data_IF_333787425083
#
_entry.id   IF_333787425083
#
_cell.length_a   1.000
_cell.length_b   1.000
_cell.length_c   1.000
_cell.angle_alpha   90.00
_cell.angle_beta   90.00
_cell.angle_gamma   90.00
#
_symmetry.space_group_name_H-M   'P 1'
#
loop_
_entity.id
_entity.type
_entity.pdbx_description
1 polymer ?
#
# COMPACT_ATOMS: atom_id res chain seq x y z
N UNK A 1 7.59 5.78 15.82
CA UNK A 1 6.36 6.66 16.68
C UNK A 1 4.42 6.03 17.53
N UNK A 2 4.52 4.99 16.74
CA UNK A 2 3.51 3.78 17.82
C UNK A 2 4.24 3.66 18.39
N UNK A 3 5.17 3.66 18.98
CA UNK A 3 5.50 2.98 20.60
C UNK A 3 5.28 3.94 21.62
N UNK A 4 5.30 5.17 21.12
CA UNK A 4 5.20 6.47 22.29
C UNK A 4 4.01 6.54 22.92
N UNK A 5 2.98 6.22 21.64
CA UNK A 5 1.30 6.43 21.48
C UNK A 5 0.93 5.03 22.22
N UNK A 6 1.68 4.17 22.24
CA UNK A 6 1.02 2.82 23.10
C UNK A 6 1.62 2.71 24.34
N UNK A 7 2.64 3.70 24.99
CA UNK A 7 2.93 3.05 26.10
C UNK A 7 2.57 3.86 27.40
N UNK A 8 1.75 3.00 28.14
CA UNK A 8 0.82 3.52 29.41
C UNK A 8 1.67 4.19 30.61
N UNK A 9 2.91 4.56 30.42
CA UNK A 9 3.75 5.69 31.13
C UNK A 9 2.98 7.01 31.13
N UNK A 10 2.53 7.36 30.06
CA UNK A 10 2.37 8.49 29.72
C UNK A 10 0.74 8.74 30.92
N UNK A 11 0.57 8.17 31.30
CA UNK A 11 -0.77 8.02 32.38
C UNK A 11 -0.52 8.09 33.82
N UNK A 12 0.68 7.72 33.83
CA UNK A 12 1.23 8.01 35.20
C UNK A 12 1.20 6.05 35.77
N UNK A 13 1.34 5.25 35.18
CA UNK A 13 1.91 3.56 35.47
C UNK A 13 3.12 3.60 34.77
N UNK A 14 3.44 2.62 35.95
CA UNK A 14 4.73 1.94 35.67
C UNK A 14 4.54 0.65 34.91
N UNK A 15 5.50 0.15 33.63
CA UNK A 15 4.78 -1.12 33.57
C UNK A 15 6.10 -1.65 33.11
N UNK A 16 6.67 -2.39 33.85
CA UNK A 16 8.44 -3.60 33.63
C UNK A 16 7.82 -5.10 33.07
N UNK A 17 8.92 -5.92 32.80
CA UNK A 17 8.88 -6.82 32.88
C UNK A 17 8.27 -7.25 31.55
N UNK A 18 8.57 -6.40 30.55
CA UNK A 18 7.71 -6.82 29.01
C UNK A 18 8.65 -7.73 28.27
N UNK A 19 9.70 -7.92 28.48
CA UNK A 19 10.77 -8.57 27.68
C UNK A 19 11.58 -9.69 28.88
N UNK A 20 11.90 -10.72 28.16
CA UNK A 20 13.14 -11.49 29.22
C UNK A 20 13.40 -12.73 27.80
N UNK A 21 14.36 -13.06 28.81
CA UNK A 21 15.12 -14.55 28.37
C UNK A 21 14.61 -15.27 28.15
N UNK A 22 15.05 -16.65 26.80
CA UNK A 22 14.28 -17.52 26.86
C UNK A 22 14.54 -19.07 28.04
N UNK A 23 15.69 -18.44 28.07
CA UNK A 23 16.67 -19.51 29.05
C UNK A 23 17.25 -18.92 29.52
N UNK A 24 18.69 -19.22 30.82
CA UNK A 24 19.86 -18.87 31.44
C UNK A 24 20.76 -19.12 30.26
N UNK A 25 20.44 -19.98 29.65
CA UNK A 25 21.65 -20.31 28.62
C UNK A 25 21.67 -19.94 27.09
N UNK A 26 20.41 -19.75 26.85
CA UNK A 26 19.88 -18.62 25.73
C UNK A 26 19.65 -17.66 25.76
N UNK A 27 20.70 -16.74 25.41
CA UNK A 27 19.87 -15.49 25.87
C UNK A 27 19.32 -14.46 25.02
N UNK A 28 18.15 -15.44 23.91
CA UNK A 28 17.42 -14.37 23.24
C UNK A 28 16.40 -13.93 24.06
N UNK A 29 16.05 -12.20 23.55
CA UNK A 29 15.35 -12.03 23.88
C UNK A 29 13.42 -12.14 23.73
N UNK A 30 12.50 -12.61 24.09
CA UNK A 30 11.60 -13.09 24.01
C UNK A 30 10.15 -12.13 24.41
N UNK A 31 9.62 -11.30 23.92
CA UNK A 31 8.71 -10.81 24.56
C UNK A 31 7.50 -11.66 25.22
N UNK A 32 7.50 -11.10 26.39
CA UNK A 32 6.42 -11.86 27.29
C UNK A 32 5.37 -11.82 27.60
N UNK A 33 4.05 -12.48 27.61
CA UNK A 33 2.35 -12.13 27.34
C UNK A 33 1.89 -11.13 28.01
N UNK A 34 1.16 -10.16 28.01
CA UNK A 34 0.26 -9.02 28.82
C UNK A 34 0.55 -9.76 30.66
N UNK A 35 -0.22 -11.02 30.39
CA UNK A 35 -0.20 -11.19 32.03
C UNK A 35 1.16 -11.62 33.02
N UNK A 36 2.03 -11.35 32.37
CA UNK A 36 3.50 -11.20 33.33
C UNK A 36 4.09 -10.06 32.82
N UNK A 37 2.97 -9.42 33.10
CA UNK A 37 3.56 -7.94 33.26
C UNK A 37 3.55 -6.99 34.48
N UNK A 38 4.49 -6.89 34.94
CA UNK A 38 4.65 -6.34 35.96
C UNK A 38 3.64 -4.64 36.08
N UNK A 39 2.71 -4.30 36.30
CA UNK A 39 2.07 -3.34 35.91
C UNK A 39 1.43 -2.54 37.54
N UNK A 40 2.01 -1.36 37.67
CA UNK A 40 1.76 -0.78 38.78
C UNK A 40 1.04 0.57 38.61
N UNK A 41 -0.13 0.64 38.98
CA UNK A 41 -1.02 2.44 38.54
C UNK A 41 -0.42 3.18 38.85
N UNK A 42 -0.08 4.19 38.80
CA UNK A 42 -0.13 6.21 39.59
C UNK A 42 0.93 5.95 39.94
N UNK A 43 2.33 5.40 39.85
CA UNK A 43 3.08 5.48 40.10
C UNK A 43 4.19 7.17 40.28
N UNK A 44 3.29 8.38 38.96
CA UNK A 44 4.20 9.19 38.97
C UNK A 44 2.85 10.14 38.69
N UNK A 45 2.99 11.29 38.44
CA UNK A 45 2.27 12.62 37.62
C UNK A 45 1.92 12.23 36.20
N UNK A 46 0.52 12.25 35.71
CA UNK A 46 0.16 11.63 34.40
C UNK A 46 0.93 12.83 33.54
N UNK A 47 1.32 12.99 32.46
CA UNK A 47 1.30 13.85 31.85
C UNK A 47 0.13 13.98 30.68
N UNK A 48 -0.63 13.09 30.47
CA UNK A 48 -1.74 13.07 29.62
C UNK A 48 -3.18 12.45 30.32
N UNK A 49 -3.92 13.43 30.60
CA UNK A 49 -5.54 12.86 30.77
C UNK A 49 -6.26 11.77 30.13
N UNK A 50 -6.55 10.56 30.69
CA UNK A 50 -6.87 9.19 30.69
C UNK A 50 -7.83 9.58 28.99
N UNK A 51 -8.72 10.68 29.20
CA UNK A 51 -9.96 10.91 28.06
C UNK A 51 -9.30 11.18 26.93
N UNK A 52 -8.03 11.76 26.64
CA UNK A 52 -7.12 12.42 25.85
C UNK A 52 -6.62 10.69 25.01
N UNK A 53 -5.96 10.10 25.99
CA UNK A 53 -5.57 8.95 25.65
C UNK A 53 -6.21 8.02 24.90
N UNK A 54 -7.36 7.84 25.60
CA UNK A 54 -8.54 7.17 24.75
C UNK A 54 -9.30 7.60 23.62
N UNK A 55 -9.25 8.95 23.36
CA UNK A 55 -9.39 9.23 22.11
C UNK A 55 -8.57 9.12 21.24
N UNK A 56 -6.75 9.36 21.66
CA UNK A 56 -6.38 8.67 20.72
C UNK A 56 -5.86 7.23 19.86
N UNK A 57 -6.49 6.82 21.39
CA UNK A 57 -6.34 4.88 21.32
C UNK A 57 -7.48 4.41 20.07
N UNK A 58 -8.66 4.99 20.23
CA UNK A 58 -10.05 4.92 19.49
C UNK A 58 -9.52 5.04 17.92
N UNK A 59 -8.80 6.66 17.24
CA UNK A 59 -8.17 6.95 16.50
C UNK A 59 -7.08 6.06 15.72
N UNK A 60 -6.46 5.98 16.45
CA UNK A 60 -5.02 4.83 16.09
C UNK A 60 -5.98 3.20 15.73
N UNK A 61 -6.66 2.71 16.37
CA UNK A 61 -7.29 1.23 16.26
C UNK A 61 -8.52 1.66 15.23
N UNK A 62 -8.79 2.37 14.69
CA UNK A 62 -10.16 2.80 14.25
C UNK A 62 -9.48 1.86 12.74
N UNK A 63 -10.87 1.01 12.34
CA UNK A 63 -10.89 0.29 10.96
C UNK A 63 -10.85 0.94 10.01
N UNK A 64 -11.39 2.30 9.82
CA UNK A 64 -11.31 2.86 8.38
C UNK A 64 -9.92 3.51 8.66
N UNK A 65 -9.04 3.73 9.42
CA UNK A 65 -7.76 3.77 8.83
C UNK A 65 -7.05 3.45 7.96
N UNK A 66 -7.03 4.02 6.85
CA UNK A 66 -6.36 3.82 5.78
C UNK A 66 -4.89 3.53 5.82
N UNK A 67 -4.20 2.61 5.05
CA UNK A 67 -2.74 2.96 4.37
C UNK A 67 -2.66 4.21 3.73
N UNK A 68 -1.69 4.57 3.73
CA UNK A 68 -1.24 5.33 2.50
C UNK A 68 -0.48 4.77 2.14
N UNK A 69 -0.63 5.01 0.58
CA UNK A 69 0.38 3.96 -0.13
C UNK A 69 2.20 4.65 -0.30
N UNK A 70 2.18 4.56 -1.31
CA UNK A 70 3.96 4.88 -1.06
C UNK A 70 4.01 6.57 -1.40
N UNK A 71 2.82 6.90 -2.36
CA UNK A 71 2.82 8.28 -2.68
C UNK A 71 2.27 9.22 -1.71
N UNK A 72 2.01 8.69 -0.66
CA UNK A 72 1.64 9.21 1.04
C UNK A 72 -0.08 9.65 0.66
N UNK A 73 -1.13 9.17 -0.67
CA UNK A 73 -2.06 9.28 -0.37
C UNK A 73 -2.94 7.75 0.00
N UNK A 74 -4.05 8.34 0.71
CA UNK A 74 -4.83 7.43 1.25
C UNK A 74 -6.11 7.58 0.12
N UNK A 75 -6.36 6.43 -0.23
CA UNK A 75 -7.60 5.95 -1.16
C UNK A 75 -8.71 6.56 -0.55
N UNK A 76 -10.25 6.79 -1.67
CA UNK A 76 -11.02 6.78 -0.56
C UNK A 76 -11.64 5.88 -0.04
N UNK A 77 -11.31 4.89 -0.21
CA UNK A 77 -11.97 3.15 -0.03
C UNK A 77 -11.01 2.77 1.31
N UNK A 78 -9.86 3.47 1.71
CA UNK A 78 -9.01 2.37 2.28
C UNK A 78 -9.22 2.78 3.60
N UNK A 79 -9.21 1.13 3.95
CA UNK A 79 -9.49 0.40 5.20
C UNK A 79 -10.90 0.42 5.25
N UNK A 80 -12.01 0.96 4.33
CA UNK A 80 -13.22 0.80 4.62
C UNK A 80 -13.89 -0.74 4.12
N UNK A 81 -12.61 -1.40 2.63
CA UNK A 81 -13.38 -2.25 2.17
C UNK A 81 -12.78 -3.55 2.30
N UNK A 82 -12.92 -4.64 3.12
CA UNK A 82 -12.50 -5.93 2.76
C UNK A 82 -13.37 -6.90 2.24
N UNK A 83 -12.14 -7.82 1.79
CA UNK A 83 -13.04 -8.89 1.26
C UNK A 83 -13.82 -9.69 2.09
N UNK A 84 -15.20 -10.45 2.03
CA UNK A 84 -16.05 -11.68 2.75
C UNK A 84 -15.03 -12.45 2.63
N UNK A 85 -14.40 -13.78 1.74
CA UNK A 85 -14.61 -14.82 1.79
C UNK A 85 -12.73 -14.64 3.14
N UNK A 86 -11.80 -13.54 2.82
CA UNK A 86 -10.73 -13.72 3.60
C UNK A 86 -10.90 -12.69 5.10
N UNK A 87 -11.78 -12.05 4.42
CA UNK A 87 -11.54 -10.93 5.43
C UNK A 87 -11.00 -9.91 5.48
N UNK A 88 -9.65 -9.81 4.37
CA UNK A 88 -8.71 -9.02 4.57
C UNK A 88 -8.53 -7.38 3.45
N UNK A 89 -8.22 -6.92 3.87
CA UNK A 89 -7.95 -5.11 3.62
C UNK A 89 -7.77 -5.09 2.04
N UNK A 90 -8.62 -4.59 1.20
CA UNK A 90 -8.84 -4.38 0.14
C UNK A 90 -7.79 -3.21 -0.03
N UNK A 91 -6.77 -2.84 -1.44
CA UNK A 91 -5.64 -1.87 -1.28
C UNK A 91 -6.30 -1.75 -3.30
N UNK A 92 -6.35 0.19 -2.92
CA UNK A 92 -5.90 0.69 -4.30
C UNK A 92 -5.29 0.64 -4.72
N UNK A 93 -4.97 0.01 -6.49
CA UNK A 93 -3.39 -0.26 -6.73
C UNK A 93 -3.79 -0.03 -8.52
N UNK A 94 -2.92 1.01 -8.72
CA UNK A 94 -2.29 1.90 -9.94
C UNK A 94 -2.10 0.91 -10.90
N UNK A 95 -2.43 0.83 -12.21
CA UNK A 95 -1.74 0.04 -13.13
C UNK A 95 -0.79 1.11 -14.06
N UNK A 96 0.40 1.27 -14.02
CA UNK A 96 0.91 2.08 -14.87
C UNK A 96 1.46 2.05 -16.00
N UNK A 97 0.75 0.72 -16.53
CA UNK A 97 1.14 0.18 -17.94
C UNK A 97 1.05 1.31 -18.81
N UNK A 98 1.95 1.71 -19.32
CA UNK A 98 2.27 2.75 -20.72
C UNK A 98 1.27 2.10 -22.02
N UNK A 99 0.22 2.83 -21.99
CA UNK A 99 -0.70 2.17 -23.22
C UNK A 99 0.21 2.77 -24.57
N UNK A 100 1.02 2.16 -25.06
CA UNK A 100 1.69 1.57 -26.67
C UNK A 100 0.70 2.09 -27.67
N UNK A 101 -0.26 3.58 -27.33
CA UNK A 101 -1.37 3.63 -27.97
C UNK A 101 -0.50 4.75 -29.19
N UNK A 102 -0.71 4.09 -30.42
CA UNK A 102 0.04 4.36 -31.56
C UNK A 102 0.91 4.13 -32.28
N UNK A 103 1.48 3.23 -32.28
CA UNK A 103 2.26 2.13 -33.33
C UNK A 103 2.03 1.48 -34.50
N UNK A 104 1.23 0.72 -33.93
CA UNK A 104 0.44 -0.27 -35.06
C UNK A 104 -0.21 0.25 -36.37
N UNK A 105 -1.22 1.33 -36.39
CA UNK A 105 -2.26 2.06 -37.32
C UNK A 105 -1.00 2.39 -38.70
N UNK A 106 0.30 2.65 -38.08
CA UNK A 106 1.11 3.64 -38.99
C UNK A 106 1.74 2.69 -40.19
N UNK A 107 2.28 1.05 -39.75
CA UNK A 107 2.78 0.50 -40.46
C UNK A 107 2.28 -0.48 -41.40
N UNK A 108 0.83 -0.90 -40.92
CA UNK A 108 -0.40 -1.26 -42.42
C UNK A 108 -0.72 -0.29 -43.35
N UNK A 109 -0.77 1.02 -43.56
CA UNK A 109 -1.00 1.88 -44.68
C UNK A 109 0.13 2.39 -44.95
N UNK A 110 1.19 2.17 -44.26
CA UNK A 110 2.19 2.52 -45.54
C UNK A 110 3.07 1.32 -46.21
N UNK A 111 2.76 0.13 -45.82
CA UNK A 111 2.26 -1.17 -46.45
C UNK A 111 1.98 -1.56 -47.91
N UNK A 112 0.45 -1.01 -47.37
CA UNK A 112 -0.84 -1.02 -48.90
C UNK A 112 -0.38 0.06 -50.09
N UNK A 113 0.14 1.28 -49.38
CA UNK A 113 0.94 2.58 -50.14
C UNK A 113 2.12 2.01 -50.84
N UNK A 114 3.05 1.29 -50.32
CA UNK A 114 4.18 0.63 -51.42
C UNK A 114 3.85 -0.39 -52.17
N UNK A 115 2.67 -1.05 -51.43
CA UNK A 115 2.38 -2.25 -52.79
C UNK A 115 1.38 -1.36 -53.87
N UNK A 116 0.37 -0.35 -53.52
CA UNK A 116 0.22 0.31 -54.74
C UNK A 116 1.23 0.52 -55.99
N UNK A 117 2.31 1.65 -55.10
CA UNK A 117 3.28 2.15 -55.83
C UNK A 117 4.21 1.07 -56.86
N UNK A 118 4.30 -0.39 -55.84
CA UNK A 118 4.77 -1.23 -57.01
C UNK A 118 3.96 -1.84 -58.14
N UNK A 119 2.86 -1.33 -58.13
CA UNK A 119 1.69 -1.73 -59.40
C UNK A 119 1.67 -1.04 -59.83
N UNK A 120 2.19 0.05 -60.09
CA UNK A 120 2.04 1.45 -60.88
C UNK A 120 2.82 1.24 -62.36
N UNK A 121 4.15 0.51 -62.73
CA UNK A 121 4.61 0.58 -63.48
C UNK A 121 3.73 -0.73 -64.47
N UNK A 122 3.18 -1.25 -64.04
CA UNK A 122 2.24 -2.54 -65.11
C UNK A 122 1.33 -1.63 -65.42
N UNK A 123 0.17 -0.50 -64.80
CA UNK A 123 -0.10 0.09 -64.99
C UNK A 123 0.08 0.81 -66.59
N UNK A 124 1.36 1.65 -66.21
CA UNK A 124 2.01 2.73 -67.17
C UNK A 124 2.16 1.93 -68.36
N UNK A 125 2.94 0.33 -68.17
CA UNK A 125 3.16 -0.26 -69.41
C UNK A 125 1.41 -0.61 -70.19
N UNK A 126 0.50 -0.57 -69.97
CA UNK A 126 -1.02 -1.36 -70.38
C UNK A 126 -1.17 -0.16 -71.02
N UNK A 127 -0.83 1.25 -70.27
CA UNK A 127 -1.34 2.40 -71.28
C UNK A 127 -1.02 3.23 -71.88
N UNK A 128 0.51 2.81 -72.25
CA UNK A 128 1.55 2.66 -73.29
C UNK A 128 1.06 1.73 -74.42
N UNK A 129 0.65 0.57 -74.36
CA UNK A 129 0.25 -0.51 -75.38
C UNK A 129 -1.23 0.24 -75.95
N UNK A 130 -2.08 0.63 -76.00
CA UNK A 130 -3.20 1.21 -76.26
C UNK A 130 -3.26 2.87 -76.72
N UNK A 131 -2.07 3.04 -77.33
CA UNK A 131 -1.91 4.32 -78.10
C UNK A 131 -0.53 4.22 -78.57
#
# INVERSE_FOLDING_TARGET
MKTILRNKVHLGHMVQNKTGTVSYKNHKQVSKPESAWIRVENTHEPLISQETWDAVQRMNNHPSRGRSGKSGTVSLFGGLLRCMDCGASMRYMQDYRKKSAGREKFRTLQAELNTIDRQLPELDRLVQCWT
#
